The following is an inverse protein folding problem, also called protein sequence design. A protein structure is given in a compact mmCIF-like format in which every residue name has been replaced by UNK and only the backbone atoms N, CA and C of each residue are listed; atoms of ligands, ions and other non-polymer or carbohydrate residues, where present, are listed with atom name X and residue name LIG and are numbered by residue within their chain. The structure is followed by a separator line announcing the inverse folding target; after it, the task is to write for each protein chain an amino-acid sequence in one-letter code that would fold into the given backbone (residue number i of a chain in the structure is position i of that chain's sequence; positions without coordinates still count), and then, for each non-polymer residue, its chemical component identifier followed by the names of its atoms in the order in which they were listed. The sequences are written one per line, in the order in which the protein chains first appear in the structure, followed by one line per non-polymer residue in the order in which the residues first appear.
data_IF_484745423204
#
_entry.id   IF_484745423204
#
_cell.length_a   1.000
_cell.length_b   1.000
_cell.length_c   1.000
_cell.angle_alpha   90.00
_cell.angle_beta   90.00
_cell.angle_gamma   90.00
#
_symmetry.space_group_name_H-M   'P 1'
#
loop_
_entity.id
_entity.type
_entity.pdbx_description
1 polymer ?
#
# COMPACT_ATOMS: atom_id res chain seq x y z
N UNK A 1 -19.10 0.83 8.92
CA UNK A 1 -18.85 1.87 7.97
C UNK A 1 -16.98 2.07 7.37
N UNK A 2 -16.50 1.19 6.22
CA UNK A 2 -15.16 1.30 6.04
C UNK A 2 -14.77 3.07 5.40
N UNK A 3 -13.62 2.94 6.28
CA UNK A 3 -13.22 4.49 6.47
C UNK A 3 -12.16 4.44 4.72
N UNK A 4 -12.76 5.32 4.43
CA UNK A 4 -11.77 5.80 2.81
C UNK A 4 -10.28 5.43 3.16
N UNK A 5 -9.98 5.70 4.12
CA UNK A 5 -8.37 5.76 4.46
C UNK A 5 -8.20 3.92 4.19
N UNK A 6 -8.83 3.08 4.49
CA UNK A 6 -8.63 1.76 4.54
C UNK A 6 -8.91 1.12 2.94
N UNK A 7 -9.88 1.71 2.52
CA UNK A 7 -9.90 1.45 1.04
C UNK A 7 -8.87 2.08 0.10
N UNK A 8 -8.03 3.26 0.93
CA UNK A 8 -7.01 3.63 -0.24
C UNK A 8 -5.98 3.04 0.46
N UNK A 9 -5.75 2.50 1.30
CA UNK A 9 -4.16 1.59 2.07
C UNK A 9 -4.50 0.32 0.87
N UNK A 10 -5.83 -0.18 1.27
CA UNK A 10 -5.70 -1.80 0.19
C UNK A 10 -5.12 -0.90 -1.63
N UNK A 11 -5.65 -0.57 -1.82
CA UNK A 11 -5.27 0.43 -3.28
C UNK A 11 -4.19 0.47 -3.41
N UNK A 12 -3.34 1.12 -2.39
CA UNK A 12 -1.69 1.34 -2.24
C UNK A 12 -0.66 -0.28 -2.48
N UNK A 13 -1.62 -1.34 -1.38
CA UNK A 13 -0.91 -2.29 -1.05
C UNK A 13 -1.00 -3.10 -2.15
N UNK A 14 -1.62 -3.35 -3.25
CA UNK A 14 -2.59 -3.78 -4.37
C UNK A 14 -1.74 -3.11 -5.48
N UNK A 15 -1.14 -1.85 -5.44
CA UNK A 15 -0.35 -0.95 -7.02
C UNK A 15 0.79 -1.77 -5.81
N UNK A 16 1.80 -1.67 -4.74
CA UNK A 16 3.13 -1.79 -5.07
C UNK A 16 3.08 -3.76 -5.00
N UNK A 17 2.37 -4.64 -4.81
CA UNK A 17 2.12 -5.76 -5.11
C UNK A 17 2.24 -6.13 -6.14
N UNK A 18 1.90 -5.08 -7.37
CA UNK A 18 2.14 -5.21 -8.60
C UNK A 18 3.86 -5.42 -8.90
N UNK A 19 4.64 -4.82 -8.33
CA UNK A 19 5.85 -4.64 -8.42
C UNK A 19 6.64 -3.60 -7.72
N UNK A 20 8.40 -3.91 -7.62
CA UNK A 20 8.20 -3.23 -6.44
C UNK A 20 8.62 -1.58 -7.38
N UNK A 21 8.29 -0.56 -6.10
CA UNK A 21 8.36 0.88 -6.58
C UNK A 21 9.13 1.72 -5.75
N UNK A 22 9.79 2.91 -6.95
CA UNK A 22 10.81 3.92 -6.19
C UNK A 22 10.28 4.57 -5.41
N UNK A 23 10.77 5.03 -4.20
CA UNK A 23 10.06 6.81 -3.77
C UNK A 23 9.55 7.34 -4.85
N UNK A 24 10.50 7.73 -6.10
CA UNK A 24 10.01 8.85 -6.88
C UNK A 24 8.29 8.50 -7.03
N UNK A 25 8.55 7.13 -7.93
CA UNK A 25 7.08 6.54 -7.82
C UNK A 25 5.81 7.08 -7.45
N UNK A 26 5.96 6.66 -6.04
CA UNK A 26 5.38 6.92 -5.02
C UNK A 26 4.82 8.26 -5.06
N UNK A 27 5.89 9.16 -4.75
CA UNK A 27 5.54 9.95 -4.92
C UNK A 27 5.04 10.66 -6.03
N UNK A 28 4.95 10.54 -7.24
CA UNK A 28 4.47 11.04 -8.56
C UNK A 28 2.77 10.61 -8.52
N UNK A 29 2.60 8.86 -8.44
CA UNK A 29 1.72 8.52 -8.04
C UNK A 29 0.68 9.04 -7.45
N UNK A 30 0.88 9.12 -5.88
CA UNK A 30 0.16 9.29 -4.80
C UNK A 30 0.30 10.88 -4.04
N UNK A 31 1.17 11.65 -4.53
CA UNK A 31 1.41 13.19 -3.89
C UNK A 31 0.37 14.09 -4.18
N UNK A 32 -0.30 13.75 -5.62
CA UNK A 32 -1.13 14.78 -6.23
C UNK A 32 -2.79 14.90 -5.44
N UNK A 33 -2.83 13.78 -4.66
CA UNK A 33 -4.33 13.44 -3.92
C UNK A 33 -3.83 13.47 -2.37
N UNK A 34 -3.45 14.91 -2.62
CA UNK A 34 -3.56 15.39 -0.83
C UNK A 34 -5.04 15.08 0.10
N UNK A 35 -5.80 14.11 0.58
CA UNK A 35 -4.76 12.61 2.13
C UNK A 35 -4.27 12.04 1.57
N UNK A 36 -3.56 11.78 0.26
CA UNK A 36 -3.26 9.94 0.55
C UNK A 36 -1.64 9.97 0.51
N UNK A 37 -0.94 10.81 0.75
CA UNK A 37 0.82 11.09 1.57
C UNK A 37 0.74 10.11 3.07
N UNK A 38 -0.33 10.48 3.81
CA UNK A 38 -0.32 9.89 4.61
C UNK A 38 -0.97 8.19 4.93
N UNK A 39 -1.74 7.74 3.69
CA UNK A 39 -1.74 6.17 3.45
C UNK A 39 -0.46 5.57 3.44
N UNK A 40 0.45 6.04 2.72
CA UNK A 40 1.69 5.53 2.27
C UNK A 40 3.03 5.69 3.56
N UNK A 41 2.42 6.63 4.29
CA UNK A 41 3.99 6.76 5.14
C UNK A 41 2.88 5.84 6.60
N UNK A 42 1.29 6.02 6.61
CA UNK A 42 0.46 4.68 7.77
C UNK A 42 1.07 3.29 7.28
N UNK A 43 1.08 3.13 6.04
CA UNK A 43 1.71 1.49 5.64
C UNK A 43 2.81 1.17 5.36
N UNK A 44 4.02 1.87 5.87
CA UNK A 44 5.10 2.00 6.37
C UNK A 44 4.75 2.15 8.24
N UNK A 45 4.66 2.58 8.69
CA UNK A 45 4.30 2.54 9.99
C UNK A 45 3.68 1.57 10.52
N UNK A 46 2.93 0.64 9.98
CA UNK A 46 2.39 -0.22 10.07
C UNK A 46 2.94 -1.36 9.72
N UNK A 47 4.27 -1.44 8.97
CA UNK A 47 4.88 -2.48 8.65
C UNK A 47 4.60 -3.84 7.60
N UNK A 48 3.12 -3.52 6.49
CA UNK A 48 2.80 -3.74 5.41
C UNK A 48 3.66 -3.30 4.66
N UNK A 49 4.49 -2.30 4.17
CA UNK A 49 5.54 -2.40 3.20
C UNK A 49 6.67 -1.97 3.69
N UNK A 50 7.61 -1.57 3.16
CA UNK A 50 8.96 -1.93 3.80
C UNK A 50 10.15 -1.76 2.23
N UNK A 51 10.71 -0.51 3.05
CA UNK A 51 11.77 -0.58 1.85
C UNK A 51 12.76 -1.58 2.07
N UNK A 52 13.41 -1.86 0.29
CA UNK A 52 14.04 -3.01 -0.31
C UNK A 52 14.85 -2.44 -1.10
N UNK A 53 16.21 -2.86 -1.37
CA UNK A 53 17.24 -2.54 -2.34
C UNK A 53 18.48 -1.59 -1.69
N UNK A 54 19.42 -1.70 -2.06
CA UNK A 54 20.57 -0.63 -1.55
C UNK A 54 20.81 0.31 -2.04
N UNK A 55 21.31 0.98 -2.73
CA UNK A 55 21.84 2.10 -3.69
C UNK A 55 19.83 2.98 -4.08
N UNK A 56 19.14 2.09 -4.47
CA UNK A 56 17.43 2.81 -4.47
C UNK A 56 16.65 2.17 -3.83
N UNK A 57 16.30 3.08 -2.92
CA UNK A 57 15.46 2.38 -1.91
C UNK A 57 13.98 2.07 -2.43
N UNK A 58 13.38 1.25 -3.14
CA UNK A 58 12.19 0.55 -3.44
C UNK A 58 11.57 0.33 -2.33
N UNK A 59 10.09 0.46 -2.88
CA UNK A 59 9.15 0.56 -1.40
C UNK A 59 8.58 -1.14 -2.05
N UNK A 60 8.59 -2.26 -1.37
CA UNK A 60 7.67 -3.65 -1.55
C UNK A 60 6.87 -3.71 -0.79
N UNK A 61 5.93 -4.83 -0.72
CA UNK A 61 5.03 -5.41 0.22
C UNK A 61 5.84 -6.20 0.89
N UNK A 62 5.04 -6.22 2.29
CA UNK A 62 5.75 -7.12 2.81
C UNK A 62 4.97 -8.61 3.20
N UNK A 63 4.86 -9.69 4.14
CA UNK A 63 3.97 -10.47 3.83
C UNK A 63 2.54 -10.02 5.01
N UNK A 64 3.12 -9.42 5.80
CA UNK A 64 1.53 -8.86 6.65
C UNK A 64 0.94 -7.81 5.50
N UNK A 65 1.78 -7.60 4.62
CA UNK A 65 1.07 -6.37 3.88
C UNK A 65 0.32 -7.19 2.72
N UNK A 66 1.03 -8.31 2.60
CA UNK A 66 -0.31 -9.53 1.38
C UNK A 66 -0.95 -9.88 2.16
N UNK A 67 -0.82 -10.28 3.51
CA UNK A 67 -2.09 -10.64 4.27
C UNK A 67 -3.07 -9.59 4.70
N UNK A 68 -3.02 -8.60 4.29
CA UNK A 68 -4.05 -7.60 4.50
C UNK A 68 -5.00 -7.63 3.26
N UNK A 69 -4.16 -7.46 2.15
CA UNK A 69 -4.91 -8.07 0.78
C UNK A 69 -5.90 -8.81 0.65
N UNK A 70 -5.51 -10.27 1.31
CA UNK A 70 -5.85 -11.45 1.42
C UNK A 70 -7.32 -11.09 2.02
N UNK A 71 -6.84 -10.82 3.25
CA UNK A 71 -7.82 -10.59 4.12
C UNK A 71 -8.98 -9.59 3.80
N UNK A 72 -8.98 -8.51 2.55
CA UNK A 72 -9.65 -7.89 2.38
C UNK A 72 -10.01 -8.05 1.16
N UNK A 73 -9.85 -8.92 0.26
CA UNK A 73 -10.46 -9.57 -0.72
C UNK A 73 -11.84 -10.66 -0.38
N UNK A 74 -11.29 -11.88 0.70
CA UNK A 74 -12.17 -12.46 1.08
C UNK A 74 -13.12 -12.12 1.60
N UNK A 75 -13.27 -10.57 2.26
CA UNK A 75 -14.83 -9.80 2.85
C UNK A 75 -15.64 -9.03 1.46
N UNK A 76 -14.70 -8.93 0.54
CA UNK A 76 -15.40 -8.25 -0.60
C UNK A 76 -16.00 -9.57 -1.48
N UNK A 77 -15.13 -10.57 -1.58
CA UNK A 77 -15.99 -11.55 -2.59
C UNK A 77 -17.15 -12.04 -1.86
N UNK A 78 -17.05 -12.36 -0.47
CA UNK A 78 -18.23 -12.51 0.18
C UNK A 78 -19.58 -11.71 0.34
N UNK A 79 -19.42 -10.72 0.12
CA UNK A 79 -20.68 -9.61 -0.19
C UNK A 79 -21.06 -9.48 -1.22
N UNK A 80 -20.58 -10.13 -2.56
CA UNK A 80 -21.57 -10.08 -3.92
C UNK A 80 -22.40 -11.45 -4.10
#
# INVERSE_FOLDING_TARGET
MANPADALTIQFLEWVASGPRSYAEVMEAWRTSCPRLTIWEDAMLGGVVRYEGGDRKTIALTPEGRAVIEGRRGLADAAE
#
